data_IF_785207873371
#
_entry.id   IF_785207873371
#
_cell.length_a   1.000
_cell.length_b   1.000
_cell.length_c   1.000
_cell.angle_alpha   90.00
_cell.angle_beta   90.00
_cell.angle_gamma   90.00
#
_symmetry.space_group_name_H-M   'P 1'
#
loop_
_entity.id
_entity.type
_entity.pdbx_description
1 polymer ?
#
# COMPACT_ATOMS: atom_id res chain seq x y z
N UNK A 1 -4.74 51.33 -23.03
CA UNK A 1 -4.43 50.15 -22.01
C UNK A 1 -5.05 49.35 -21.76
N UNK A 2 -6.23 49.31 -21.83
CA UNK A 2 -7.75 48.55 -21.87
C UNK A 2 -7.68 47.19 -22.49
N UNK A 3 -7.55 47.28 -23.51
CA UNK A 3 -7.73 46.58 -24.67
C UNK A 3 -6.30 45.04 -24.06
N UNK A 4 -5.30 45.36 -23.73
CA UNK A 4 -4.20 44.51 -23.34
C UNK A 4 -4.16 43.50 -22.13
N UNK A 5 -4.99 44.24 -21.47
CA UNK A 5 -5.37 43.47 -19.90
C UNK A 5 -6.07 42.46 -20.30
N UNK A 6 -7.18 42.84 -21.22
CA UNK A 6 -8.49 41.94 -21.04
C UNK A 6 -8.08 40.64 -21.89
N UNK A 7 -6.54 40.77 -23.04
CA UNK A 7 -6.67 39.93 -23.45
C UNK A 7 -5.49 38.57 -23.07
N UNK A 8 -5.09 39.21 -21.92
CA UNK A 8 -3.88 38.27 -20.98
C UNK A 8 -4.65 38.03 -19.93
N UNK A 9 -5.54 37.93 -19.46
CA UNK A 9 -6.74 37.57 -18.65
C UNK A 9 -7.59 36.33 -19.36
N UNK A 10 -8.08 36.34 -20.47
CA UNK A 10 -8.27 35.75 -21.55
C UNK A 10 -7.52 34.39 -22.35
N UNK A 11 -6.14 34.85 -21.89
CA UNK A 11 -5.21 33.69 -22.45
C UNK A 11 -4.77 33.05 -21.22
N UNK A 12 -4.96 33.24 -20.06
CA UNK A 12 -4.70 32.81 -18.60
C UNK A 12 -6.13 31.98 -17.96
N UNK A 13 -7.31 31.56 -18.66
CA UNK A 13 -8.29 31.50 -18.37
C UNK A 13 -8.54 30.07 -19.77
N UNK A 14 -7.75 29.64 -20.50
CA UNK A 14 -8.44 29.30 -21.11
C UNK A 14 -6.91 27.60 -21.27
N UNK A 15 -6.09 28.25 -20.24
CA UNK A 15 -4.80 27.32 -19.89
C UNK A 15 -5.11 26.17 -18.47
N UNK A 16 -6.54 26.22 -18.15
CA UNK A 16 -7.23 25.47 -17.14
C UNK A 16 -8.48 24.82 -17.40
N UNK A 17 -8.39 23.58 -18.11
CA UNK A 17 -9.39 22.42 -18.19
C UNK A 17 -8.80 21.68 -19.16
N UNK A 18 -8.00 20.87 -19.24
CA UNK A 18 -7.69 19.27 -19.24
C UNK A 18 -8.95 18.80 -18.48
N UNK A 19 -9.68 18.38 -19.15
CA UNK A 19 -10.87 17.38 -17.97
C UNK A 19 -10.40 16.12 -19.66
N UNK A 20 -9.12 15.94 -20.12
CA UNK A 20 -9.30 14.67 -20.42
C UNK A 20 -9.22 13.67 -19.48
N UNK A 21 -10.67 13.18 -19.27
CA UNK A 21 -10.62 11.74 -18.41
C UNK A 21 -9.61 10.70 -19.31
N UNK A 22 -8.74 10.51 -18.83
CA UNK A 22 -7.64 9.28 -19.04
C UNK A 22 -8.62 8.26 -18.66
N UNK A 23 -8.54 7.40 -20.10
CA UNK A 23 -9.85 6.05 -20.09
C UNK A 23 -8.97 5.65 -19.29
N UNK A 24 -9.15 4.96 -18.48
CA UNK A 24 -8.68 3.74 -17.11
C UNK A 24 -8.22 2.57 -18.50
N UNK A 25 -7.04 2.27 -18.17
CA UNK A 25 -6.26 1.18 -18.74
C UNK A 25 -6.85 -0.28 -18.05
N UNK A 26 -7.59 -1.47 -19.15
CA UNK A 26 -8.03 -2.31 -18.15
C UNK A 26 -7.02 -3.36 -18.57
N UNK A 27 -6.63 -4.31 -17.68
CA UNK A 27 -5.89 -5.59 -18.59
C UNK A 27 -6.70 -6.98 -17.96
N UNK A 28 -7.20 -7.45 -19.06
CA UNK A 28 -7.95 -8.60 -18.53
C UNK A 28 -7.35 -9.99 -18.48
N UNK A 29 -7.60 -11.00 -17.10
CA UNK A 29 -7.03 -12.12 -17.74
C UNK A 29 -8.06 -13.00 -17.52
N UNK A 30 -7.95 -13.70 -18.39
CA UNK A 30 -9.54 -14.93 -18.44
C UNK A 30 -8.92 -16.48 -18.47
N UNK A 31 -9.34 -16.88 -16.95
CA UNK A 31 -9.42 -18.43 -16.67
C UNK A 31 -10.39 -19.15 -16.85
N UNK A 32 -9.55 -20.17 -17.85
CA UNK A 32 -10.91 -21.77 -18.15
C UNK A 32 -10.32 -22.42 -17.35
N UNK A 33 -11.13 -23.55 -16.07
CA UNK A 33 -11.17 -24.27 -15.91
C UNK A 33 -12.10 -25.50 -16.31
N UNK A 34 -12.18 -26.71 -17.27
CA UNK A 34 -13.17 -27.31 -17.57
C UNK A 34 -14.48 -26.69 -18.80
N UNK A 35 -15.28 -26.51 -17.89
CA UNK A 35 -16.49 -25.59 -18.45
C UNK A 35 -16.84 -24.28 -18.33
N UNK A 36 -16.09 -23.88 -17.37
CA UNK A 36 -16.03 -22.61 -16.45
C UNK A 36 -15.01 -21.80 -16.80
N UNK A 37 -15.25 -20.02 -17.25
CA UNK A 37 -14.88 -19.11 -17.59
C UNK A 37 -14.58 -18.41 -16.38
N UNK A 38 -13.62 -17.75 -15.68
CA UNK A 38 -14.01 -16.27 -15.35
C UNK A 38 -13.01 -15.42 -15.83
N UNK A 39 -13.85 -14.29 -16.07
CA UNK A 39 -12.67 -12.83 -16.27
C UNK A 39 -12.28 -12.40 -15.20
N UNK A 40 -10.97 -12.04 -14.89
CA UNK A 40 -10.32 -10.93 -13.82
C UNK A 40 -10.49 -9.70 -14.84
N UNK A 41 -10.41 -8.40 -14.66
CA UNK A 41 -10.77 -7.28 -15.09
C UNK A 41 -9.23 -6.33 -14.44
N UNK A 42 -8.85 -6.18 -14.49
CA UNK A 42 -7.42 -5.09 -13.65
C UNK A 42 -7.57 -3.60 -14.12
N UNK A 43 -7.80 -2.91 -13.27
CA UNK A 43 -8.21 -1.38 -13.59
C UNK A 43 -7.02 -0.59 -13.25
N UNK A 44 -5.81 -0.06 -14.09
CA UNK A 44 -4.31 0.06 -13.65
C UNK A 44 -4.36 1.53 -13.29
N UNK A 45 -5.32 2.24 -13.54
CA UNK A 45 -5.70 3.81 -12.77
C UNK A 45 -4.22 4.35 -12.87
N UNK A 46 -3.40 4.29 -14.01
CA UNK A 46 -2.37 5.23 -14.26
C UNK A 46 -1.44 4.02 -13.72
N UNK A 47 -1.33 2.73 -13.60
CA UNK A 47 -0.17 1.69 -12.85
C UNK A 47 0.13 0.85 -14.27
N UNK A 48 1.68 0.76 -14.03
CA UNK A 48 2.35 -0.09 -15.27
C UNK A 48 2.48 -1.30 -14.19
N UNK A 49 1.35 -2.69 -15.45
CA UNK A 49 2.34 -3.80 -14.97
C UNK A 49 3.34 -3.98 -14.76
N UNK A 50 4.19 -4.06 -13.93
CA UNK A 50 5.55 -5.16 -13.49
C UNK A 50 6.08 -6.60 -13.85
N UNK A 51 4.83 -7.01 -13.30
CA UNK A 51 4.86 -8.13 -12.98
C UNK A 51 3.74 -9.17 -12.58
N UNK A 52 3.46 -10.04 -13.94
CA UNK A 52 2.21 -10.46 -14.36
C UNK A 52 2.44 -11.87 -13.82
N UNK A 53 1.50 -12.26 -13.23
CA UNK A 53 2.04 -14.25 -13.23
C UNK A 53 0.80 -14.73 -14.16
N UNK A 54 1.63 -15.72 -15.29
CA UNK A 54 0.67 -16.11 -16.26
C UNK A 54 0.44 -17.71 -15.34
N UNK A 55 -0.71 -18.42 -15.37
CA UNK A 55 -1.37 -19.02 -15.11
C UNK A 55 -0.97 -20.19 -15.62
N UNK A 56 -0.41 -20.90 -15.05
CA UNK A 56 0.44 -22.57 -15.72
C UNK A 56 -0.94 -23.58 -15.02
N UNK A 57 -1.12 -24.05 -16.42
CA UNK A 57 -2.60 -24.98 -16.51
C UNK A 57 -2.03 -26.26 -15.84
N UNK A 58 -0.56 -26.75 -15.76
CA UNK A 58 0.10 -27.97 -14.80
C UNK A 58 -0.13 -27.55 -13.76
N UNK A 59 0.09 -26.03 -13.14
CA UNK A 59 -0.58 -26.20 -11.36
C UNK A 59 -1.91 -26.98 -11.13
N UNK A 60 -2.03 -27.90 -10.76
CA UNK A 60 -3.33 -28.49 -10.17
C UNK A 60 -4.62 -27.95 -9.81
N UNK A 61 -4.07 -26.52 -9.00
CA UNK A 61 -5.57 -26.02 -8.43
C UNK A 61 -5.51 -24.32 -8.76
N UNK A 62 -6.83 -23.94 -8.96
CA UNK A 62 -7.02 -22.62 -9.01
C UNK A 62 -7.26 -22.07 -7.65
N UNK A 63 -6.76 -22.57 -6.77
CA UNK A 63 -6.84 -22.58 -5.37
C UNK A 63 -5.99 -21.69 -4.93
N UNK A 64 -4.08 -21.73 -5.57
CA UNK A 64 -3.47 -21.11 -5.14
C UNK A 64 -3.30 -19.77 -5.44
N UNK A 65 -2.98 -18.81 -4.15
CA UNK A 65 -3.65 -17.30 -4.39
C UNK A 65 -2.57 -16.42 -4.58
N UNK A 66 -1.42 -16.86 -4.84
CA UNK A 66 -0.19 -16.39 -5.80
C UNK A 66 0.18 -16.47 -7.23
N UNK A 67 -1.31 -16.99 -8.03
CA UNK A 67 -0.96 -16.93 -8.76
C UNK A 67 -1.72 -16.18 -10.31
N UNK A 68 -2.61 -15.49 -9.70
CA UNK A 68 -3.15 -14.39 -10.49
C UNK A 68 -3.26 -12.90 -10.81
N UNK A 69 -2.49 -12.08 -9.53
CA UNK A 69 -2.62 -10.66 -9.30
C UNK A 69 -1.79 -10.30 -9.82
N UNK A 70 -1.52 -9.06 -11.10
CA UNK A 70 -0.50 -8.28 -11.44
C UNK A 70 0.22 -7.55 -10.42
N UNK A 71 1.15 -7.53 -10.34
CA UNK A 71 1.83 -5.92 -9.62
C UNK A 71 2.28 -4.78 -10.63
N UNK A 72 1.19 -3.52 -9.86
CA UNK A 72 1.92 -2.13 -10.96
C UNK A 72 2.81 -1.15 -10.10
N UNK A 73 3.32 -0.94 -10.74
CA UNK A 73 4.64 0.14 -10.69
C UNK A 73 3.81 1.48 -10.99
N UNK A 74 3.78 2.64 -10.06
CA UNK A 74 3.03 4.11 -10.48
C UNK A 74 4.27 4.97 -9.62
N UNK A 75 4.37 6.34 -10.44
CA UNK A 75 5.14 7.29 -10.37
C UNK A 75 4.39 7.87 -8.71
N UNK A 76 5.39 7.84 -7.85
CA UNK A 76 5.38 8.99 -6.53
C UNK A 76 4.74 7.98 -5.26
N UNK A 77 4.45 6.57 -5.68
CA UNK A 77 3.08 6.25 -4.68
C UNK A 77 3.80 4.34 -5.00
N UNK A 78 3.26 3.69 -4.05
CA UNK A 78 3.79 2.21 -3.39
C UNK A 78 2.14 1.25 -4.07
N UNK A 79 2.62 0.38 -4.89
CA UNK A 79 1.62 -0.68 -5.35
C UNK A 79 1.15 -1.65 -3.90
N UNK A 80 -0.08 -1.55 -3.43
CA UNK A 80 -0.22 -2.33 -2.45
C UNK A 80 -1.30 -3.54 -2.24
N UNK A 81 -1.59 -3.51 -3.40
CA UNK A 81 -2.25 -4.68 -3.73
C UNK A 81 -3.75 -4.20 -5.20
N UNK A 82 -5.06 -5.60 -4.54
CA UNK A 82 -5.71 -5.03 -5.08
C UNK A 82 -7.25 -5.50 -4.69
N UNK A 83 -8.35 -4.34 -4.66
CA UNK A 83 -9.32 -4.38 -4.50
C UNK A 83 -10.69 -4.72 -5.16
N UNK A 84 -11.73 -5.26 -5.09
CA UNK A 84 -13.19 -5.34 -5.56
C UNK A 84 -14.76 -5.23 -4.73
N UNK A 85 -15.40 -4.86 -5.68
CA UNK A 85 -16.07 -4.39 -5.09
C UNK A 85 -17.21 -5.77 -4.95
N UNK A 86 -16.96 -6.62 -4.61
CA UNK A 86 -17.84 -8.03 -4.53
C UNK A 86 -17.73 -7.82 -2.87
N UNK A 87 -19.29 -7.30 -2.76
CA UNK A 87 -19.83 -7.28 -1.03
C UNK A 87 -19.03 -6.40 -0.03
N UNK A 88 -19.71 -6.04 0.60
CA UNK A 88 -19.74 -4.97 2.37
C UNK A 88 -19.22 -6.19 2.96
N UNK A 89 -19.16 -7.35 3.19
CA UNK A 89 -18.57 -8.55 3.57
C UNK A 89 -17.38 -9.32 3.48
N UNK A 90 -17.65 -9.45 2.15
CA UNK A 90 -16.60 -9.59 1.19
C UNK A 90 -15.44 -8.69 0.57
N UNK A 91 -15.35 -7.51 0.73
CA UNK A 91 -15.00 -6.56 0.26
C UNK A 91 -13.48 -6.39 1.53
N UNK A 92 -13.72 -7.11 2.34
CA UNK A 92 -12.02 -7.29 3.35
C UNK A 92 -11.21 -8.61 3.23
N UNK A 93 -11.88 -9.76 2.46
CA UNK A 93 -11.06 -10.55 1.97
C UNK A 93 -10.03 -10.34 1.28
N UNK A 94 -8.90 -9.40 1.81
CA UNK A 94 -7.43 -10.50 0.87
C UNK A 94 -7.20 -12.29 1.60
N UNK A 95 -7.28 -12.74 0.15
CA UNK A 95 -6.89 -14.03 0.74
C UNK A 95 -7.42 -15.09 1.58
N UNK A 96 -8.87 -15.10 0.81
CA UNK A 96 -9.67 -16.84 1.82
C UNK A 96 -8.89 -18.04 0.94
N UNK A 97 -7.71 -18.53 1.49
CA UNK A 97 -7.82 -20.24 0.78
C UNK A 97 -9.35 -20.82 0.46
N UNK A 98 -9.87 -21.00 -0.34
CA UNK A 98 -11.39 -21.08 -0.41
C UNK A 98 -12.12 -20.59 -1.34
N UNK A 99 -11.83 -19.27 -1.57
CA UNK A 99 -12.53 -18.20 -2.90
C UNK A 99 -12.47 -19.52 -3.73
N UNK A 100 -14.03 -19.59 -4.27
CA UNK A 100 -14.31 -20.42 -5.50
C UNK A 100 -14.28 -19.28 -5.83
N UNK A 101 -13.04 -19.34 -7.33
CA UNK A 101 -12.49 -18.72 -8.11
C UNK A 101 -14.02 -18.34 -9.42
N UNK A 102 -14.70 -19.46 -9.36
CA UNK A 102 -15.51 -19.39 -10.21
C UNK A 102 -16.98 -19.52 -9.59
N UNK A 103 -17.61 -18.87 -8.61
CA UNK A 103 -18.80 -18.03 -8.26
C UNK A 103 -19.10 -17.00 -9.69
N UNK A 104 -18.60 -16.47 -10.03
CA UNK A 104 -18.84 -15.62 -11.14
C UNK A 104 -18.14 -15.39 -12.21
N UNK A 105 -18.98 -15.60 -13.26
CA UNK A 105 -18.29 -15.18 -14.36
C UNK A 105 -17.13 -14.16 -14.52
N UNK A 106 -17.24 -12.63 -13.67
CA UNK A 106 -16.37 -11.48 -14.36
C UNK A 106 -16.01 -11.03 -13.10
N UNK A 107 -15.10 -10.46 -12.35
CA UNK A 107 -14.89 -9.64 -11.16
C UNK A 107 -13.65 -8.53 -11.80
N UNK A 108 -14.25 -7.42 -11.06
CA UNK A 108 -13.18 -5.93 -11.39
C UNK A 108 -12.63 -5.25 -10.61
N UNK A 109 -11.38 -5.76 -10.59
CA UNK A 109 -10.24 -5.09 -9.60
C UNK A 109 -9.50 -4.09 -9.64
N UNK A 110 -9.50 -3.04 -8.97
CA UNK A 110 -9.12 -1.57 -8.40
C UNK A 110 -7.97 -1.94 -7.88
N UNK A 111 -6.66 -0.77 -8.31
CA UNK A 111 -5.61 -1.23 -7.76
C UNK A 111 -5.70 0.13 -6.52
N UNK A 112 -4.70 0.22 -5.39
CA UNK A 112 -4.46 0.16 -4.01
C UNK A 112 -2.84 0.86 -4.08
N UNK A 113 -3.08 1.98 -4.13
CA UNK A 113 -1.61 2.76 -4.05
C UNK A 113 -1.58 3.30 -2.85
N UNK A 114 -0.68 3.04 -2.06
CA UNK A 114 -0.31 4.57 -1.12
C UNK A 114 1.18 5.38 -1.30
N UNK A 115 0.77 6.05 -0.52
CA UNK A 115 2.02 7.44 -0.40
C UNK A 115 2.78 7.56 0.48
N UNK A 116 3.88 7.13 0.52
CA UNK A 116 5.04 6.99 1.73
C UNK A 116 5.81 7.69 1.80
N UNK A 117 6.22 8.25 2.85
CA UNK A 117 7.13 9.43 2.58
C UNK A 117 8.14 9.36 4.01
N UNK A 118 9.38 9.39 4.30
CA UNK A 118 9.77 9.92 5.41
C UNK A 118 11.05 10.94 5.03
N UNK A 119 10.59 11.69 5.65
CA UNK A 119 11.98 12.81 5.15
C UNK A 119 12.44 13.42 6.89
N UNK A 120 13.93 13.90 6.60
CA UNK A 120 14.76 14.49 7.78
C UNK A 120 14.58 15.48 7.54
N UNK A 121 14.99 16.49 8.77
CA UNK A 121 14.61 17.96 8.80
C UNK A 121 15.55 18.08 10.43
N UNK A 122 17.36 18.19 10.16
CA UNK A 122 17.72 18.11 11.42
C UNK A 122 17.99 16.73 12.06
N UNK A 123 17.38 16.86 13.36
CA UNK A 123 17.33 15.59 14.23
C UNK A 123 16.33 15.12 14.01
N UNK A 124 15.02 15.65 13.46
CA UNK A 124 13.65 15.23 13.03
C UNK A 124 13.42 14.31 11.97
N UNK A 125 12.46 13.14 12.06
CA UNK A 125 12.32 12.42 11.03
C UNK A 125 10.76 12.53 10.72
N UNK A 126 10.27 12.40 10.21
CA UNK A 126 8.95 12.63 9.33
C UNK A 126 8.77 11.47 8.85
N UNK A 127 7.72 10.51 9.54
CA UNK A 127 6.63 9.68 8.58
C UNK A 127 5.16 10.14 8.11
N UNK A 128 5.09 10.13 6.56
CA UNK A 128 3.63 10.27 6.14
C UNK A 128 3.28 8.87 5.63
N UNK A 129 2.03 8.82 5.77
CA UNK A 129 1.39 7.82 4.89
C UNK A 129 -0.15 7.99 4.13
N UNK A 130 -0.05 8.32 3.36
CA UNK A 130 -1.04 8.80 2.54
C UNK A 130 -2.07 8.15 1.82
N UNK A 131 -3.32 8.39 1.34
CA UNK A 131 -3.79 7.65 0.83
C UNK A 131 -4.11 6.22 1.26
N UNK A 132 -4.58 5.91 2.42
CA UNK A 132 -4.87 4.84 3.06
C UNK A 132 -6.29 4.34 2.71
N UNK A 133 -6.57 2.84 2.12
CA UNK A 133 -8.43 3.08 1.92
C UNK A 133 -9.03 2.65 2.85
N UNK A 134 -10.07 3.20 3.33
CA UNK A 134 -10.74 3.03 4.59
C UNK A 134 -11.03 1.42 4.59
N UNK A 135 -11.70 0.69 3.77
CA UNK A 135 -12.62 0.18 3.35
C UNK A 135 -12.26 -1.39 2.97
N UNK A 136 -10.99 -1.20 2.95
CA UNK A 136 -9.99 -2.56 2.70
C UNK A 136 -9.01 -3.39 3.56
N UNK A 137 -8.43 -2.13 4.27
CA UNK A 137 -7.01 -2.19 4.88
C UNK A 137 -7.80 -1.81 6.54
N UNK A 138 -8.05 -2.32 6.99
CA UNK A 138 -8.83 -1.80 8.37
C UNK A 138 -7.53 -2.75 9.15
N UNK A 139 -6.51 -3.37 9.17
CA UNK A 139 -5.79 -4.21 9.56
C UNK A 139 -4.27 -4.22 9.07
N UNK A 140 -4.31 -3.23 8.22
CA UNK A 140 -2.42 -2.88 8.00
C UNK A 140 -1.82 -2.70 8.72
N UNK A 141 -0.35 -3.15 9.13
CA UNK A 141 0.59 -2.86 10.01
C UNK A 141 1.37 -2.16 9.40
N UNK A 142 1.95 -1.10 9.99
CA UNK A 142 2.83 -0.36 9.38
C UNK A 142 4.01 -0.23 10.05
N UNK A 143 5.59 -0.67 10.01
CA UNK A 143 6.50 -0.50 10.40
C UNK A 143 7.42 0.39 10.01
N UNK A 144 8.34 1.04 10.38
CA UNK A 144 9.68 2.06 10.22
C UNK A 144 10.41 1.59 11.00
N UNK A 145 11.63 1.01 10.49
CA UNK A 145 12.70 0.46 11.65
C UNK A 145 14.12 0.84 10.46
N UNK A 146 14.96 1.01 11.43
CA UNK A 146 16.15 1.43 11.39
C UNK A 146 16.94 0.84 12.14
N UNK A 147 18.61 0.70 11.42
CA UNK A 147 19.73 0.04 11.81
C UNK A 147 21.18 1.19 11.32
N UNK A 148 21.59 0.94 12.07
CA UNK A 148 23.48 1.38 11.68
C UNK A 148 23.95 0.67 10.52
N UNK A 149 24.11 -0.22 10.31
CA UNK A 149 23.96 -1.51 9.03
C UNK A 149 23.01 -1.89 7.79
N UNK A 150 23.26 -1.34 6.73
CA UNK A 150 22.10 -2.15 5.79
C UNK A 150 21.98 -3.72 6.22
N UNK A 151 20.94 -4.27 6.69
CA UNK A 151 20.42 -5.50 6.40
C UNK A 151 19.92 -5.73 5.12
N UNK A 152 19.80 -7.07 4.81
CA UNK A 152 19.61 -8.14 3.67
C UNK A 152 17.70 -8.57 3.91
N UNK A 153 18.25 -8.98 5.15
CA UNK A 153 16.83 -9.94 5.96
C UNK A 153 16.42 -9.20 6.91
N UNK A 154 15.03 -9.10 7.53
CA UNK A 154 14.14 -7.84 8.13
C UNK A 154 13.34 -8.93 9.02
N UNK A 155 13.95 -8.69 10.05
CA UNK A 155 13.20 -8.81 11.62
C UNK A 155 12.89 -7.76 11.97
N UNK A 156 11.40 -7.96 12.99
CA UNK A 156 10.69 -6.47 14.09
C UNK A 156 11.84 -6.77 15.21
N UNK A 157 12.61 -7.82 15.29
CA UNK A 157 13.96 -7.91 16.40
C UNK A 157 14.68 -6.29 16.42
N UNK A 158 14.47 -5.56 15.07
CA UNK A 158 15.47 -4.27 15.27
C UNK A 158 15.21 -3.42 16.30
N UNK A 159 16.58 -3.32 17.27
CA UNK A 159 16.65 -1.65 18.00
C UNK A 159 16.10 -0.60 17.54
N UNK A 160 15.66 -0.43 16.65
CA UNK A 160 14.79 0.88 16.91
C UNK A 160 13.74 1.07 15.58
N UNK A 161 12.83 0.92 16.13
CA UNK A 161 11.29 1.00 15.43
C UNK A 161 10.15 1.16 15.49
N UNK A 162 9.38 1.80 14.68
CA UNK A 162 8.17 2.58 15.10
C UNK A 162 6.97 1.46 14.01
N UNK A 163 6.17 0.99 14.86
CA UNK A 163 4.92 0.59 14.39
C UNK A 163 3.82 0.68 14.67
N UNK A 164 2.68 0.54 13.77
CA UNK A 164 1.24 1.35 14.13
C UNK A 164 0.54 0.77 12.85
N UNK A 165 -1.32 0.62 12.47
CA UNK A 165 -2.32 0.18 12.27
C UNK A 165 -3.06 1.74 11.92
N UNK A 166 -3.83 2.00 10.92
CA UNK A 166 -5.24 2.76 11.42
C UNK A 166 -6.18 1.44 11.95
N UNK A 167 -7.24 2.56 12.19
CA UNK A 167 -8.08 2.55 13.75
C UNK A 167 -8.09 1.88 14.84
N UNK A 168 -7.10 2.39 15.44
CA UNK A 168 -6.54 2.16 16.88
C UNK A 168 -6.52 0.48 17.30
N UNK A 169 -6.56 -0.19 16.39
CA UNK A 169 -6.45 -1.81 16.73
C UNK A 169 -5.46 -1.93 16.93
N UNK A 170 -4.14 -1.12 16.62
CA UNK A 170 -2.44 -1.44 16.87
C UNK A 170 -2.02 -0.03 17.38
N UNK A 171 -2.27 0.50 18.56
CA UNK A 171 -1.56 1.66 18.88
C UNK A 171 -0.13 1.96 18.64
N UNK A 172 0.56 2.94 18.22
CA UNK A 172 1.88 2.78 17.93
C UNK A 172 2.90 2.97 19.02
N UNK A 173 3.65 1.73 18.55
CA UNK A 173 4.55 0.90 19.69
C UNK A 173 5.96 1.17 19.01
N UNK A 174 6.84 1.67 19.53
CA UNK A 174 8.21 2.48 19.45
C UNK A 174 9.34 2.38 20.32
N UNK A 175 10.35 1.87 19.74
CA UNK A 175 11.89 1.70 20.31
C UNK A 175 12.73 2.56 20.03
N UNK A 176 13.82 3.08 20.98
CA UNK A 176 15.45 3.78 20.26
C UNK A 176 14.75 5.53 19.54
N UNK A 177 13.45 5.91 19.90
CA UNK A 177 13.11 7.14 19.73
C UNK A 177 12.36 7.90 20.95
N UNK A 178 12.88 9.23 20.91
CA UNK A 178 12.27 10.67 21.95
C UNK A 178 11.63 11.65 20.94
N UNK A 179 10.80 12.09 21.75
CA UNK A 179 10.02 13.09 21.37
C UNK A 179 9.04 13.37 20.30
N UNK A 180 8.24 11.73 20.34
CA UNK A 180 7.09 11.10 19.43
C UNK A 180 6.23 12.45 19.72
N UNK A 181 5.74 12.68 18.34
CA UNK A 181 4.74 13.40 17.75
C UNK A 181 3.34 12.92 16.94
N UNK A 182 2.63 12.89 17.09
CA UNK A 182 2.09 12.22 15.47
C UNK A 182 0.11 12.36 16.13
N UNK A 183 -0.13 11.98 15.06
CA UNK A 183 -1.92 11.19 14.98
C UNK A 183 -1.92 10.82 13.66
N UNK A 184 -3.01 9.38 14.16
CA UNK A 184 -3.45 8.56 13.28
C UNK A 184 -4.78 8.97 12.65
N UNK A 185 -5.08 9.14 11.61
CA UNK A 185 -6.41 9.82 10.64
C UNK A 185 -7.10 8.34 10.19
N UNK A 186 -8.47 8.81 9.78
CA UNK A 186 -8.82 7.81 8.39
C UNK A 186 -8.48 7.71 7.70
N UNK A 187 -7.44 8.62 6.75
CA UNK A 187 -6.96 8.45 5.62
C UNK A 187 -5.23 8.96 5.87
N UNK A 188 -4.83 9.27 6.98
CA UNK A 188 -3.29 9.28 7.03
C UNK A 188 -2.97 8.68 8.41
N UNK A 189 -1.48 8.36 7.88
CA UNK A 189 -0.39 8.04 9.62
C UNK A 189 0.42 9.24 9.59
N UNK A 190 0.56 10.32 10.66
CA UNK A 190 1.39 11.44 10.06
C UNK A 190 2.46 11.53 11.65
N UNK A 191 3.66 11.06 12.06
CA UNK A 191 3.94 11.04 13.34
C UNK A 191 5.58 11.82 12.40
N UNK A 192 6.14 12.84 13.83
CA UNK A 192 7.27 13.45 13.78
C UNK A 192 8.06 12.20 15.06
N UNK A 193 9.28 11.88 15.06
CA UNK A 193 10.30 11.42 16.11
C UNK A 193 11.64 11.51 15.65
N UNK A 194 12.42 11.31 16.62
CA UNK A 194 14.05 11.77 16.85
C UNK A 194 14.55 10.38 17.24
N UNK A 195 15.74 9.97 16.94
CA UNK A 195 16.56 9.25 16.96
C UNK A 195 16.81 9.24 18.20
N UNK A 196 17.00 7.96 19.45
CA UNK A 196 17.94 8.66 20.65
C UNK A 196 19.18 8.85 20.49
N UNK A 197 19.53 7.75 19.67
CA UNK A 197 21.31 7.20 19.04
C UNK A 197 21.56 8.56 18.20
N UNK A 198 22.34 9.11 17.94
CA UNK A 198 23.61 9.61 16.84
C UNK A 198 24.41 9.24 16.12
N UNK A 199 23.86 9.50 14.63
CA UNK A 199 24.80 8.78 13.41
C UNK A 199 24.10 8.12 12.41
N UNK A 200 24.79 7.73 11.27
CA UNK A 200 24.18 7.00 10.48
C UNK A 200 23.05 6.04 10.44
N UNK A 201 22.11 5.84 10.06
CA UNK A 201 21.09 4.83 9.70
C UNK A 201 20.08 4.43 8.36
N UNK A 202 20.38 3.35 7.94
CA UNK A 202 19.50 2.75 7.20
C UNK A 202 18.00 2.81 7.74
N UNK A 203 17.39 3.73 6.68
CA UNK A 203 15.90 3.09 7.28
C UNK A 203 14.81 1.75 6.26
N UNK A 204 14.42 0.99 6.62
CA UNK A 204 13.57 0.35 5.71
C UNK A 204 11.91 0.71 6.29
N UNK A 205 10.66 0.85 5.32
CA UNK A 205 9.51 0.53 5.86
C UNK A 205 8.85 -0.68 5.10
N UNK A 206 7.98 -1.19 6.12
CA UNK A 206 7.17 -2.49 6.24
C UNK A 206 5.71 -2.42 6.00
N UNK A 207 5.09 -3.03 5.17
CA UNK A 207 3.55 -3.27 5.71
C UNK A 207 3.37 -4.61 5.73
N UNK A 208 2.64 -4.72 6.97
CA UNK A 208 2.11 -6.27 7.42
C UNK A 208 0.49 -5.97 6.45
N UNK A 209 0.31 -6.77 5.38
CA UNK A 209 -0.79 -7.06 4.51
C UNK A 209 -1.17 -8.43 4.94
N UNK A 210 -0.97 -9.05 5.74
CA UNK A 210 -1.33 -10.57 5.86
C UNK A 210 -2.11 -10.90 7.29
N UNK A 211 -2.26 -9.13 7.73
CA UNK A 211 -2.58 -8.92 9.18
C UNK A 211 -3.91 -8.86 9.02
N UNK A 212 -4.83 -8.55 8.24
CA UNK A 212 -6.24 -9.00 7.59
C UNK A 212 -6.70 -10.39 7.43
N UNK A 213 -5.92 -11.67 7.34
CA UNK A 213 -6.17 -12.59 6.83
C UNK A 213 -6.68 -13.17 8.43
N UNK A 214 -5.85 -13.00 9.67
CA UNK A 214 -6.14 -13.81 10.88
C UNK A 214 -7.22 -13.45 11.24
N UNK A 215 -7.94 -11.87 11.29
CA UNK A 215 -9.06 -11.64 12.19
C UNK A 215 -10.31 -12.00 11.86
N UNK A 216 -10.54 -12.60 11.15
CA UNK A 216 -11.77 -13.43 10.88
C UNK A 216 -11.99 -14.91 12.26
N UNK A 217 -11.10 -15.33 12.66
CA UNK A 217 -11.15 -15.78 14.02
C UNK A 217 -11.05 -14.81 14.82
N UNK A 218 -11.95 -15.48 16.24
CA UNK A 218 -11.73 -14.04 17.40
C UNK A 218 -10.43 -13.81 18.09
N UNK A 219 -9.45 -14.30 17.76
CA UNK A 219 -8.17 -13.93 17.83
C UNK A 219 -7.61 -12.71 17.45
N UNK A 220 -8.01 -11.44 18.03
CA UNK A 220 -6.68 -10.23 17.66
C UNK A 220 -6.03 -10.23 18.13
N UNK A 221 -5.21 -11.04 18.86
CA UNK A 221 -4.60 -11.39 19.56
C UNK A 221 -2.63 -11.73 19.44
N UNK A 222 -3.08 -11.90 17.45
CA UNK A 222 -1.86 -11.80 16.90
C UNK A 222 -0.91 -11.12 16.61
N UNK A 223 0.34 -11.05 17.85
CA UNK A 223 1.56 -10.31 18.21
C UNK A 223 2.95 -10.08 17.48
N UNK A 224 2.43 -11.27 16.09
CA UNK A 224 3.36 -10.99 15.67
C UNK A 224 3.43 -10.31 14.15
N UNK A 225 4.36 -9.69 13.88
CA UNK A 225 3.66 -8.91 12.37
C UNK A 225 4.80 -9.66 11.30
N UNK A 226 4.21 -10.08 10.02
CA UNK A 226 4.67 -10.57 9.13
C UNK A 226 5.25 -8.96 8.07
N UNK A 227 6.43 -9.11 7.81
CA UNK A 227 6.85 -8.07 6.82
C UNK A 227 6.66 -8.47 5.12
N UNK A 228 5.23 -7.92 4.83
CA UNK A 228 5.68 -7.16 3.20
C UNK A 228 6.38 -6.25 2.99
N UNK A 229 7.22 -6.47 1.88
CA UNK A 229 8.27 -5.42 1.47
C UNK A 229 9.51 -6.08 1.08
N UNK A 230 10.72 -4.92 1.23
CA UNK A 230 10.31 -3.82 1.70
C UNK A 230 10.21 -3.05 0.76
N UNK A 231 9.29 -2.26 1.11
CA UNK A 231 8.24 -1.07 0.39
C UNK A 231 9.17 0.75 0.28
N UNK A 232 10.02 0.94 1.25
CA UNK A 232 10.74 2.03 0.95
C UNK A 232 12.05 1.94 1.86
N UNK A 233 12.71 2.31 1.75
CA UNK A 233 14.41 2.26 1.92
C UNK A 233 14.97 3.50 1.82
N UNK A 234 15.98 4.04 2.20
CA UNK A 234 16.71 5.33 2.64
C UNK A 234 17.68 5.42 3.64
N UNK A 235 18.49 6.62 3.78
CA UNK A 235 19.34 6.68 4.56
C UNK A 235 19.07 7.98 5.63
N UNK A 236 19.21 8.24 6.38
CA UNK A 236 19.42 9.56 7.39
C UNK A 236 20.08 9.48 8.08
N UNK A 237 20.58 10.57 8.67
CA UNK A 237 21.99 11.22 9.22
C UNK A 237 21.61 12.25 10.73
N UNK A 238 22.08 11.41 11.99
CA UNK A 238 21.53 12.29 13.12
C UNK A 238 22.80 12.93 13.72
N UNK A 239 22.11 13.97 13.84
CA UNK A 239 23.88 14.85 14.66
C UNK A 239 24.03 14.96 16.31
#
# INVERSE_FOLDING_TARGET
MKKILLSIITLSLLCGCSTKKVKDEVHTVTITDKKKSLTLNYHLSGGKIIKSYKYDKSRKSPDDPNLYHPVLKKKDVIFLGWTNNISSEAKYRFYVKGFTYFEKKKIDYYPVFGKFLVVQKGNQIHLRIENIPFSNYKYYRYALCFNKKKKKEHSLTEPIYFETGVNHIYPPKYWGFKNIKGSITRNAIDYTFELEEKGIFYYTFYVDSDASRYLLDDDLDREEFIPSGPYLEGKITIK
#
